data_IF_718857155601
#
_entry.id   IF_718857155601
#
_cell.length_a   1.000
_cell.length_b   1.000
_cell.length_c   1.000
_cell.angle_alpha   90.00
_cell.angle_beta   90.00
_cell.angle_gamma   90.00
#
_symmetry.space_group_name_H-M   'P 1'
#
loop_
_entity.id
_entity.type
_entity.pdbx_description
1 polymer ?
#
# COMPACT_ATOMS: atom_id res chain seq x y z
N UNK A 1 2.01 -29.05 -35.59
CA UNK A 1 2.31 -27.75 -34.05
C UNK A 1 1.61 -28.01 -33.37
N UNK A 2 1.84 -28.43 -32.29
CA UNK A 2 0.57 -28.37 -31.03
C UNK A 2 0.60 -27.22 -30.38
N UNK A 3 -0.16 -26.50 -30.27
CA UNK A 3 -0.12 -25.16 -29.53
C UNK A 3 -0.59 -25.67 -27.86
N UNK A 4 0.41 -26.00 -27.36
CA UNK A 4 0.37 -26.67 -26.06
C UNK A 4 -0.12 -25.21 -25.07
N UNK A 5 -1.55 -24.89 -25.24
CA UNK A 5 -1.95 -23.80 -23.96
C UNK A 5 -1.92 -24.03 -22.39
N UNK A 6 -0.64 -24.73 -22.57
CA UNK A 6 -0.29 -24.64 -21.11
C UNK A 6 -0.30 -22.78 -20.10
N UNK A 7 -1.62 -23.30 -19.03
CA UNK A 7 -1.42 -22.12 -18.00
C UNK A 7 0.08 -21.61 -17.41
N UNK A 8 0.70 -20.30 -17.55
CA UNK A 8 1.73 -20.04 -17.70
C UNK A 8 1.72 -19.87 -15.87
N UNK A 9 3.13 -20.68 -15.50
CA UNK A 9 3.09 -20.76 -14.10
C UNK A 9 3.85 -19.39 -13.73
N UNK A 10 3.57 -18.84 -12.53
CA UNK A 10 4.12 -17.17 -12.75
C UNK A 10 5.75 -17.54 -12.04
N UNK A 11 6.52 -16.90 -12.65
CA UNK A 11 7.99 -17.10 -11.69
C UNK A 11 7.79 -16.76 -10.24
N UNK A 12 9.20 -17.21 -9.78
CA UNK A 12 9.39 -16.74 -8.27
C UNK A 12 9.19 -15.48 -8.07
N UNK A 13 9.95 -14.75 -9.02
CA UNK A 13 9.86 -13.15 -9.05
C UNK A 13 8.65 -12.81 -9.02
N UNK A 14 7.80 -12.85 -9.75
CA UNK A 14 5.74 -12.82 -9.39
C UNK A 14 5.44 -13.01 -8.38
N UNK A 15 5.95 -14.23 -7.83
CA UNK A 15 5.46 -14.56 -6.12
C UNK A 15 6.12 -13.59 -5.37
N UNK A 16 7.40 -13.39 -5.45
CA UNK A 16 7.61 -12.65 -4.41
C UNK A 16 7.38 -11.30 -4.40
N UNK A 17 6.91 -10.44 -5.82
CA UNK A 17 6.40 -9.48 -5.85
C UNK A 17 4.92 -9.34 -5.17
N UNK A 18 4.16 -10.59 -5.29
CA UNK A 18 2.89 -10.51 -5.04
C UNK A 18 2.59 -10.56 -3.34
N UNK A 19 3.40 -11.84 -2.67
CA UNK A 19 3.85 -11.45 -1.40
C UNK A 19 4.43 -10.55 -0.77
N UNK A 20 5.04 -9.78 -1.41
CA UNK A 20 6.25 -8.19 -0.61
C UNK A 20 4.57 -7.22 -0.48
N UNK A 21 3.50 -6.58 -1.67
CA UNK A 21 2.74 -6.65 -1.40
C UNK A 21 1.42 -7.15 -0.36
N UNK A 22 1.36 -8.25 -0.11
CA UNK A 22 0.56 -8.26 0.95
C UNK A 22 0.90 -8.47 1.86
N UNK A 23 2.51 -8.40 2.64
CA UNK A 23 3.15 -7.71 3.61
C UNK A 23 3.07 -6.38 3.45
N UNK A 24 3.32 -5.28 2.50
CA UNK A 24 3.03 -4.34 2.66
C UNK A 24 1.21 -4.09 3.80
N UNK A 25 0.52 -4.56 2.85
CA UNK A 25 -0.97 -4.30 3.47
C UNK A 25 -1.22 -4.74 4.67
N UNK A 26 -0.55 -5.48 5.23
CA UNK A 26 -0.14 -6.06 6.77
C UNK A 26 -0.18 -5.08 7.74
N UNK A 27 1.14 -4.22 7.15
CA UNK A 27 2.01 -2.94 7.43
C UNK A 27 1.18 -1.86 7.35
N UNK A 28 0.26 -1.51 6.65
CA UNK A 28 -1.07 -0.36 6.16
C UNK A 28 -2.19 -0.99 8.01
N UNK A 29 -2.49 -2.05 7.81
CA UNK A 29 -3.10 -2.21 8.65
C UNK A 29 -2.30 -2.08 10.44
N UNK A 30 -1.36 -2.80 10.50
CA UNK A 30 -0.94 -2.30 11.80
C UNK A 30 -0.44 -0.52 11.99
N UNK A 31 -0.31 0.03 10.69
CA UNK A 31 -0.25 1.89 10.63
C UNK A 31 -1.63 2.66 11.33
N UNK A 32 -2.63 1.57 11.32
CA UNK A 32 -3.71 2.08 11.01
C UNK A 32 -3.84 1.79 12.74
N UNK A 33 -3.53 0.69 13.15
CA UNK A 33 -3.54 0.52 14.68
C UNK A 33 -3.23 1.80 15.29
N UNK A 34 -1.98 1.92 14.90
CA UNK A 34 -1.10 2.81 15.92
C UNK A 34 -1.63 4.38 15.67
N UNK A 35 -2.01 4.47 14.63
CA UNK A 35 -2.91 5.52 13.94
C UNK A 35 -3.94 5.75 15.47
N UNK A 36 -4.30 5.04 16.09
CA UNK A 36 -6.46 4.54 16.88
C UNK A 36 -5.29 5.08 18.23
N UNK A 37 -4.06 4.64 18.48
CA UNK A 37 -3.47 4.63 19.95
C UNK A 37 -2.50 6.10 19.79
N UNK A 38 -2.33 6.70 18.64
CA UNK A 38 -2.31 8.14 18.80
C UNK A 38 -3.09 9.18 18.67
N UNK A 39 -4.03 8.81 19.67
CA UNK A 39 -5.16 9.93 19.40
C UNK A 39 -4.85 11.39 20.33
N UNK A 40 -4.58 10.99 21.52
CA UNK A 40 -3.84 12.35 22.10
C UNK A 40 -2.77 13.26 21.80
N UNK A 41 -1.70 12.50 20.56
CA UNK A 41 -0.64 13.01 19.96
C UNK A 41 -1.56 14.04 19.07
N UNK A 42 -2.27 13.66 18.04
CA UNK A 42 -3.55 14.33 17.42
C UNK A 42 -4.18 15.27 18.32
N UNK A 43 -4.50 15.55 19.01
CA UNK A 43 -5.45 16.60 19.80
C UNK A 43 -4.38 17.70 19.91
N UNK A 44 -3.16 16.96 20.61
CA UNK A 44 -2.14 18.42 21.17
C UNK A 44 -1.56 18.96 19.75
N UNK A 45 -1.41 18.24 18.47
CA UNK A 45 -0.98 18.73 17.47
C UNK A 45 -2.02 19.88 16.87
N UNK A 46 -3.28 19.14 17.31
CA UNK A 46 -4.65 20.55 16.17
C UNK A 46 -4.51 21.62 17.43
N UNK A 47 -4.17 21.74 19.05
CA UNK A 47 -4.62 22.20 19.51
C UNK A 47 -3.10 23.34 19.59
N UNK A 48 -1.44 22.95 19.26
CA UNK A 48 -0.43 23.43 18.61
C UNK A 48 -1.29 24.34 17.43
N UNK A 49 -1.66 24.00 16.50
CA UNK A 49 -2.37 24.42 15.21
C UNK A 49 -3.40 25.84 15.11
N UNK A 50 -3.40 26.49 16.74
CA UNK A 50 -3.66 27.37 16.62
C UNK A 50 -5.11 28.13 16.36
N UNK A 51 -5.93 26.73 16.33
CA UNK A 51 -7.13 26.44 15.92
C UNK A 51 -7.78 27.66 17.30
N UNK A 52 -8.76 28.34 17.29
CA UNK A 52 -9.72 28.74 18.21
C UNK A 52 -10.72 27.70 18.36
N UNK A 53 -10.38 26.43 18.65
CA UNK A 53 -11.35 25.41 18.70
C UNK A 53 -11.85 24.95 20.71
N UNK A 54 -12.57 24.85 21.17
CA UNK A 54 -13.10 24.31 22.60
C UNK A 54 -12.04 23.15 22.40
N UNK A 55 -12.32 22.20 23.72
CA UNK A 55 -11.61 21.11 24.07
C UNK A 55 -12.48 19.81 23.65
N UNK A 56 -13.32 19.93 23.85
CA UNK A 56 -14.69 19.06 22.99
C UNK A 56 -14.76 19.20 21.21
N UNK A 57 -14.56 20.30 20.51
CA UNK A 57 -14.48 20.70 19.44
C UNK A 57 -13.36 19.56 18.67
N UNK A 58 -11.96 19.98 19.31
CA UNK A 58 -10.43 19.62 19.53
C UNK A 58 -11.01 17.53 19.36
N UNK A 59 -11.24 17.03 20.49
CA UNK A 59 -11.68 15.79 20.64
C UNK A 59 -12.30 15.26 19.59
N UNK A 60 -13.65 16.30 19.20
CA UNK A 60 -14.11 15.72 18.22
C UNK A 60 -13.55 15.73 16.67
N UNK A 61 -12.95 17.07 16.10
CA UNK A 61 -12.16 16.81 15.72
C UNK A 61 -11.02 15.83 14.91
N UNK A 62 -9.97 15.32 16.35
CA UNK A 62 -9.37 14.50 16.04
C UNK A 62 -9.67 13.55 15.79
N UNK A 63 -10.92 12.63 16.67
CA UNK A 63 -11.70 11.47 16.53
C UNK A 63 -12.41 11.33 14.95
N UNK A 64 -12.68 12.59 14.24
CA UNK A 64 -13.47 12.53 12.83
C UNK A 64 -12.05 12.53 11.72
N UNK A 65 -10.88 12.98 12.05
CA UNK A 65 -9.65 13.03 11.54
C UNK A 65 -9.28 11.64 11.44
N UNK A 66 -9.11 11.37 12.44
CA UNK A 66 -8.55 9.39 12.96
C UNK A 66 -9.61 8.46 12.07
N UNK A 67 -10.81 8.77 12.24
CA UNK A 67 -11.74 7.71 11.71
C UNK A 67 -11.58 7.96 10.21
N UNK A 68 -11.43 8.99 9.43
CA UNK A 68 -11.33 9.52 8.30
C UNK A 68 -9.90 8.51 7.47
N UNK A 69 -8.82 9.10 8.04
CA UNK A 69 -7.62 8.50 7.83
C UNK A 69 -7.62 7.22 7.65
N UNK A 70 -8.36 6.38 9.16
CA UNK A 70 -7.87 4.76 8.94
C UNK A 70 -8.81 4.45 7.95
N UNK A 71 -10.12 4.75 7.55
CA UNK A 71 -11.02 4.75 6.55
C UNK A 71 -10.12 4.13 5.03
N UNK A 72 -9.81 5.55 4.65
CA UNK A 72 -9.15 5.67 3.62
C UNK A 72 -8.31 4.88 3.49
N UNK A 73 -6.95 4.92 4.52
CA UNK A 73 -5.97 3.57 4.64
C UNK A 73 -6.52 2.26 4.44
N UNK A 74 -7.76 1.85 5.06
CA UNK A 74 -8.30 0.88 4.70
C UNK A 74 -8.79 0.45 3.47
N UNK A 75 -9.55 0.89 2.67
CA UNK A 75 -9.87 1.02 1.42
C UNK A 75 -8.39 1.05 0.45
N UNK A 76 -7.66 1.73 0.43
CA UNK A 76 -6.36 1.81 -0.20
C UNK A 76 -5.58 0.19 0.07
N UNK A 77 -5.73 -0.34 1.24
CA UNK A 77 -5.05 -1.59 1.33
C UNK A 77 -5.82 -2.41 0.90
N UNK A 78 -6.98 -2.29 0.75
CA UNK A 78 -7.85 -3.64 -0.20
C UNK A 78 -7.97 -3.53 -1.14
N UNK A 79 -8.18 -2.45 -1.68
CA UNK A 79 -7.45 -2.19 -3.37
C UNK A 79 -6.08 -2.79 -3.64
N UNK A 80 -5.21 -2.32 -3.21
CA UNK A 80 -3.57 -3.32 -3.27
C UNK A 80 -4.06 -4.72 -3.16
N UNK A 81 -4.42 -4.86 -2.31
CA UNK A 81 -4.38 -6.45 -2.48
C UNK A 81 -4.89 -6.74 -3.43
N UNK A 82 -6.35 -6.56 -3.75
CA UNK A 82 -7.00 -6.87 -4.95
C UNK A 82 -5.89 -6.77 -6.29
N UNK A 83 -5.53 -5.40 -6.04
CA UNK A 83 -4.36 -5.21 -7.53
C UNK A 83 -3.27 -6.59 -7.56
N UNK A 84 -2.25 -6.96 -6.19
CA UNK A 84 -1.81 -7.89 -6.09
C UNK A 84 -2.20 -9.33 -6.65
N UNK A 85 -3.27 -9.58 -6.34
CA UNK A 85 -4.07 -10.66 -6.72
C UNK A 85 -3.98 -10.58 -8.31
N UNK A 86 -4.23 -9.41 -8.92
CA UNK A 86 -4.06 -9.18 -10.61
C UNK A 86 -2.58 -9.75 -10.96
N UNK A 87 -1.76 -8.88 -10.22
CA UNK A 87 -0.32 -8.89 -10.76
C UNK A 87 -0.41 -10.12 -10.83
N UNK A 88 -0.63 -11.46 -9.80
CA UNK A 88 -0.24 -12.42 -9.65
C UNK A 88 -0.56 -13.06 -11.07
N UNK A 89 -2.24 -12.11 -11.50
CA UNK A 89 -2.24 -13.48 -12.84
C UNK A 89 -1.73 -12.98 -13.80
N UNK A 90 -1.24 -12.02 -14.12
CA UNK A 90 -0.37 -11.37 -15.41
C UNK A 90 -0.57 -10.40 -15.82
N UNK A 91 -1.76 -9.80 -15.14
CA UNK A 91 -2.34 -8.48 -15.95
C UNK A 91 -1.11 -7.02 -15.70
N UNK A 92 -0.56 -6.26 -16.81
CA UNK A 92 0.11 -5.82 -16.67
C UNK A 92 -0.37 -4.60 -16.25
N UNK A 93 -1.26 -3.97 -16.45
CA UNK A 93 -2.19 -2.41 -15.85
C UNK A 93 -2.10 -2.63 -14.16
N UNK A 94 -2.35 -3.80 -13.45
CA UNK A 94 -1.97 -3.93 -11.87
C UNK A 94 -0.92 -3.50 -11.47
N UNK A 95 0.40 -4.17 -12.12
CA UNK A 95 1.64 -3.85 -12.08
C UNK A 95 1.80 -2.08 -12.13
N UNK A 96 1.66 -1.58 -12.86
CA UNK A 96 1.31 -0.02 -13.31
C UNK A 96 0.81 0.56 -12.21
N UNK A 97 -0.02 0.51 -11.48
CA UNK A 97 -1.12 0.56 -10.96
C UNK A 97 -0.41 0.39 -9.59
N UNK A 98 -0.02 -0.84 -8.89
CA UNK A 98 0.74 -0.70 -7.91
C UNK A 98 1.92 -0.30 -7.60
N UNK A 99 2.52 0.65 -8.75
CA UNK A 99 3.78 1.36 -8.85
C UNK A 99 3.28 2.58 -8.23
N UNK A 100 2.59 3.22 -8.84
CA UNK A 100 1.90 3.93 -9.01
C UNK A 100 1.25 4.70 -6.88
N UNK A 101 0.70 3.55 -6.39
CA UNK A 101 0.34 3.26 -5.47
C UNK A 101 1.75 3.62 -4.09
N UNK A 102 2.58 2.65 -4.56
CA UNK A 102 4.22 2.62 -3.91
C UNK A 102 4.27 3.95 -4.09
N UNK A 103 4.66 4.43 -5.24
CA UNK A 103 5.23 6.27 -4.87
C UNK A 103 4.01 7.32 -4.65
N UNK A 104 3.27 7.33 -4.65
CA UNK A 104 1.99 7.92 -3.34
C UNK A 104 2.68 7.23 -2.11
N UNK A 105 2.65 6.15 -1.78
CA UNK A 105 3.26 5.55 -0.18
C UNK A 105 4.51 6.11 0.49
N UNK A 106 5.27 5.66 -0.46
CA UNK A 106 6.87 6.71 -0.41
C UNK A 106 6.82 8.57 -0.10
N UNK A 107 6.01 9.10 -0.99
CA UNK A 107 5.65 10.27 -1.11
C UNK A 107 5.05 10.78 0.26
N UNK A 108 4.08 9.97 0.62
CA UNK A 108 3.22 10.69 2.02
C UNK A 108 4.08 10.61 2.96
N UNK A 109 5.11 9.90 2.95
CA UNK A 109 6.23 9.86 4.47
C UNK A 109 7.60 10.86 4.58
N UNK A 110 6.80 11.69 3.16
CA UNK A 110 7.89 12.96 3.64
C UNK A 110 7.10 14.63 4.40
N UNK A 111 5.77 13.78 4.24
CA UNK A 111 4.55 14.93 4.92
C UNK A 111 4.18 14.42 6.51
N UNK A 112 4.38 12.91 6.42
CA UNK A 112 3.82 12.58 7.92
C UNK A 112 5.16 12.55 8.92
N UNK A 113 4.96 13.24 10.14
CA UNK A 113 5.84 13.32 11.51
C UNK A 113 5.51 12.90 12.53
N UNK A 114 6.19 11.62 13.55
CA UNK A 114 5.52 11.17 14.74
C UNK A 114 5.71 9.77 14.63
N UNK A 115 5.53 8.93 15.60
CA UNK A 115 5.29 7.62 16.01
C UNK A 115 4.71 6.57 15.36
N UNK A 116 3.54 7.27 14.47
CA UNK A 116 3.21 6.21 13.93
C UNK A 116 3.72 5.99 12.49
N UNK A 117 4.72 6.52 11.83
CA UNK A 117 5.31 6.15 10.66
C UNK A 117 5.97 4.97 10.58
N UNK A 118 6.26 4.16 11.66
CA UNK A 118 7.51 3.40 11.96
C UNK A 118 6.77 2.56 10.91
N UNK A 119 5.62 1.73 11.38
CA UNK A 119 4.93 0.78 10.45
C UNK A 119 4.90 1.47 9.15
N UNK A 120 4.84 1.99 8.75
CA UNK A 120 4.90 2.31 7.37
C UNK A 120 5.92 3.13 6.79
N UNK A 121 6.89 3.35 6.96
CA UNK A 121 8.35 3.08 6.44
C UNK A 121 8.73 1.48 5.91
N UNK A 122 8.41 0.64 6.98
CA UNK A 122 8.67 -1.48 6.53
C UNK A 122 7.51 -1.25 5.72
N UNK A 123 6.73 -1.08 5.58
CA UNK A 123 5.88 -0.87 4.59
C UNK A 123 5.89 -0.50 3.19
N UNK A 124 6.61 0.76 3.32
CA UNK A 124 6.82 1.14 1.62
C UNK A 124 8.07 0.46 1.46
N UNK A 125 9.28 0.38 2.00
CA UNK A 125 10.54 -0.48 1.84
C UNK A 125 10.16 -2.01 1.54
N UNK A 126 9.22 -3.00 1.92
CA UNK A 126 8.53 -3.92 1.34
C UNK A 126 8.11 -3.68 0.02
N UNK A 127 6.75 -2.41 -0.30
CA UNK A 127 6.41 -1.99 -1.61
C UNK A 127 7.16 -2.24 -2.94
N UNK A 128 8.68 -1.48 -2.27
CA UNK A 128 9.25 -0.90 -3.06
C UNK A 128 10.13 -1.92 -3.54
N UNK A 129 10.41 -3.28 -2.47
CA UNK A 129 11.03 -4.29 -2.92
C UNK A 129 10.71 -4.88 -4.21
N UNK A 130 8.97 -5.04 -3.64
CA UNK A 130 7.79 -6.20 -4.09
C UNK A 130 7.52 -5.28 -5.88
N UNK A 131 7.74 -4.00 -6.04
CA UNK A 131 8.09 -3.01 -7.29
C UNK A 131 9.20 -3.29 -8.13
N UNK A 132 10.23 -3.55 -7.27
CA UNK A 132 11.86 -4.56 -7.99
C UNK A 132 11.33 -5.43 -8.18
N UNK A 133 11.19 -6.38 -7.70
CA UNK A 133 10.53 -7.63 -8.38
C UNK A 133 9.86 -8.09 -9.41
N UNK A 134 8.65 -6.94 -9.37
CA UNK A 134 7.59 -7.11 -10.72
C UNK A 134 8.43 -6.85 -11.56
N UNK A 135 9.37 -5.91 -11.94
CA UNK A 135 10.00 -5.40 -12.92
C UNK A 135 11.57 -6.19 -13.61
N UNK A 136 11.49 -7.06 -12.41
CA UNK A 136 13.29 -8.17 -13.01
C UNK A 136 12.74 -8.73 -14.76
N UNK A 137 13.69 -9.38 -15.22
CA UNK A 137 13.72 -9.73 -16.16
C UNK A 137 12.57 -11.08 -16.38
N UNK A 138 12.65 -12.20 -15.60
CA UNK A 138 11.75 -13.15 -15.31
C UNK A 138 10.40 -12.46 -15.45
N UNK A 139 9.82 -11.77 -14.61
CA UNK A 139 8.92 -11.47 -14.54
C UNK A 139 8.17 -10.44 -15.85
N UNK A 140 8.77 -9.51 -16.93
CA UNK A 140 9.25 -9.31 -17.79
C UNK A 140 8.20 -10.44 -19.00
N UNK A 141 9.17 -11.22 -19.03
CA UNK A 141 8.98 -12.29 -19.67
C UNK A 141 7.79 -12.65 -19.56
N UNK A 142 7.30 -13.08 -17.95
CA UNK A 142 5.50 -13.70 -18.14
C UNK A 142 4.77 -12.74 -18.46
N UNK A 143 4.75 -11.37 -18.08
CA UNK A 143 3.80 -10.28 -18.71
C UNK A 143 3.53 -10.77 -19.78
N UNK A 144 4.97 -10.37 -20.60
CA UNK A 144 4.71 -10.48 -22.30
C UNK A 144 3.94 -11.81 -22.98
N UNK A 145 4.22 -13.02 -22.02
CA UNK A 145 3.85 -13.96 -22.92
C UNK A 145 2.30 -14.25 -22.61
N UNK A 146 1.47 -13.54 -21.07
CA UNK A 146 0.19 -13.70 -20.80
C UNK A 146 -0.58 -12.35 -21.94
N UNK A 147 0.34 -11.65 -21.71
CA UNK A 147 -0.28 -10.63 -23.07
C UNK A 147 -0.88 -11.06 -24.67
N UNK A 148 0.62 -11.87 -25.08
CA UNK A 148 -0.01 -12.46 -26.35
C UNK A 148 -0.83 -13.70 -26.42
N UNK A 149 -0.85 -14.45 -25.44
CA UNK A 149 -2.09 -15.49 -25.05
C UNK A 149 -3.23 -15.31 -24.75
N UNK A 150 -3.46 -13.90 -24.74
CA UNK A 150 -5.16 -13.25 -24.60
C UNK A 150 -5.19 -12.30 -25.56
#
# INVERSE_FOLDING_TARGET
MTTATGKTTPPSTVIAAFIGFLVSCVFAVTSVGVLVGSHDDLVEALRQSGTAMTEEQLQSAATFAQAMFASIAVVIALVQLWLAFKLRSGRNWARILLTVFTVFQIGSLFIGEGSATWPAYGGAIVAALAVVASYLPASNVYFDTVKRAG
#
